data_IF_458408357620
#
_entry.id   IF_458408357620
#
_cell.length_a   1.000
_cell.length_b   1.000
_cell.length_c   1.000
_cell.angle_alpha   90.00
_cell.angle_beta   90.00
_cell.angle_gamma   90.00
#
_symmetry.space_group_name_H-M   'P 1'
#
loop_
_entity.id
_entity.type
_entity.pdbx_description
1 polymer ?
#
# COMPACT_ATOMS: atom_id res chain seq x y z
N UNK A 1 17.00 -6.73 7.77
CA UNK A 1 17.49 -6.36 7.28
C UNK A 1 18.32 -6.75 5.72
N UNK A 2 19.46 -7.32 5.67
CA UNK A 2 20.56 -7.78 5.02
C UNK A 2 20.06 -8.98 4.55
N UNK A 3 19.64 -10.34 5.48
CA UNK A 3 19.11 -11.41 4.79
C UNK A 3 18.13 -11.71 3.50
N UNK A 4 16.68 -11.09 3.93
CA UNK A 4 15.96 -11.23 2.69
C UNK A 4 16.40 -9.98 1.63
N UNK A 5 17.12 -9.13 1.17
CA UNK A 5 17.86 -8.96 0.35
C UNK A 5 18.75 -10.23 -0.50
N UNK A 6 19.79 -10.77 0.57
CA UNK A 6 20.66 -11.99 0.37
C UNK A 6 19.44 -13.34 -0.25
N UNK A 7 18.29 -13.48 -0.09
CA UNK A 7 17.32 -14.37 -0.29
C UNK A 7 16.48 -14.07 -1.35
N UNK A 8 16.60 -13.08 -1.98
CA UNK A 8 15.86 -12.83 -2.89
C UNK A 8 16.68 -13.16 -3.95
N UNK A 9 17.78 -12.70 -3.83
CA UNK A 9 18.85 -12.26 -4.96
C UNK A 9 19.85 -13.77 -5.29
N UNK A 10 20.15 -14.06 -4.16
CA UNK A 10 21.10 -15.22 -3.95
C UNK A 10 20.58 -16.08 -3.11
N UNK A 11 19.48 -16.55 -3.32
CA UNK A 11 18.73 -18.05 -2.85
C UNK A 11 19.96 -19.00 -2.82
N UNK A 12 20.58 -19.49 -3.81
CA UNK A 12 21.46 -20.46 -3.82
C UNK A 12 23.19 -20.68 -2.86
N UNK A 13 23.09 -19.06 -2.65
CA UNK A 13 24.31 -18.82 -1.46
C UNK A 13 23.54 -18.81 -0.14
N UNK A 14 22.59 -18.50 -0.07
CA UNK A 14 22.25 -18.32 1.32
C UNK A 14 21.23 -19.69 2.00
N UNK A 15 21.56 -20.35 1.45
CA UNK A 15 20.95 -21.89 1.54
C UNK A 15 21.58 -22.50 2.42
N UNK A 16 21.34 -23.32 3.40
CA UNK A 16 21.99 -23.94 4.51
C UNK A 16 22.41 -25.43 3.65
N UNK A 17 21.83 -25.66 2.69
CA UNK A 17 22.07 -26.80 1.90
C UNK A 17 23.65 -26.44 1.15
N UNK A 18 23.70 -25.29 1.05
CA UNK A 18 24.63 -24.65 -0.24
C UNK A 18 25.57 -24.76 0.51
N UNK A 19 26.11 -24.32 2.29
CA UNK A 19 26.95 -24.43 3.18
C UNK A 19 27.16 -25.62 3.23
N UNK A 20 26.66 -26.83 3.34
CA UNK A 20 26.50 -28.08 3.42
C UNK A 20 27.51 -29.11 2.43
N UNK A 21 26.93 -28.45 0.91
CA UNK A 21 27.82 -29.04 -0.05
C UNK A 21 29.01 -28.61 -0.31
N UNK A 22 28.98 -26.73 0.01
CA UNK A 22 30.58 -26.44 -0.28
C UNK A 22 31.63 -27.12 0.86
N UNK A 23 31.23 -27.25 2.12
CA UNK A 23 32.20 -27.82 3.06
C UNK A 23 32.40 -28.94 2.33
N UNK A 24 31.78 -29.55 2.16
CA UNK A 24 31.81 -31.47 1.36
C UNK A 24 32.69 -31.18 0.36
N UNK A 25 32.73 -30.48 -0.77
CA UNK A 25 33.58 -30.05 -1.55
C UNK A 25 34.86 -29.77 -1.64
N UNK A 26 35.33 -28.59 -0.26
CA UNK A 26 36.26 -28.19 0.14
C UNK A 26 37.11 -29.72 1.04
N UNK A 27 35.83 -30.22 1.65
CA UNK A 27 36.56 -31.39 2.17
C UNK A 27 37.57 -32.73 1.04
N UNK A 28 36.51 -32.51 0.15
CA UNK A 28 37.29 -33.14 -1.34
C UNK A 28 38.59 -32.67 -1.96
N UNK A 29 38.46 -31.43 -2.31
CA UNK A 29 39.93 -30.92 -2.19
C UNK A 29 40.93 -31.16 -1.21
N UNK A 30 40.40 -31.12 0.23
CA UNK A 30 41.80 -31.17 1.21
C UNK A 30 42.29 -32.50 1.15
N UNK A 31 41.53 -33.57 0.88
CA UNK A 31 41.74 -35.30 0.13
C UNK A 31 42.76 -35.40 -0.59
N UNK A 32 42.37 -34.45 -1.82
CA UNK A 32 43.26 -34.62 -2.82
C UNK A 32 42.48 -34.92 -4.37
N UNK A 33 41.45 -35.31 -3.65
CA UNK A 33 40.16 -35.48 -4.83
C UNK A 33 39.76 -34.87 -5.79
N UNK A 34 39.77 -33.82 -5.89
CA UNK A 34 39.51 -32.47 -6.83
C UNK A 34 40.48 -31.45 -6.64
N UNK A 35 40.69 -31.09 -7.75
CA UNK A 35 42.00 -29.29 -7.97
C UNK A 35 40.83 -28.41 -7.57
N UNK A 36 41.70 -27.46 -6.54
CA UNK A 36 40.88 -26.05 -5.94
C UNK A 36 40.64 -24.89 -6.70
N UNK A 37 41.78 -25.24 -7.70
CA UNK A 37 41.52 -24.18 -9.08
C UNK A 37 40.31 -24.37 -9.86
N UNK A 38 39.45 -25.61 -9.92
CA UNK A 38 38.98 -26.00 -10.57
C UNK A 38 37.54 -25.63 -10.40
N UNK A 39 37.56 -25.73 -8.70
CA UNK A 39 36.45 -25.60 -7.88
C UNK A 39 36.33 -24.36 -7.71
N UNK A 40 36.95 -23.48 -7.64
CA UNK A 40 36.94 -22.13 -7.58
C UNK A 40 36.41 -21.40 -8.49
N UNK A 41 37.09 -21.79 -9.75
CA UNK A 41 36.72 -21.18 -11.29
C UNK A 41 35.20 -21.48 -11.30
N UNK A 42 34.88 -22.76 -11.21
CA UNK A 42 33.48 -23.21 -11.40
C UNK A 42 32.31 -22.29 -10.42
N UNK A 43 32.55 -22.38 -8.96
CA UNK A 43 32.08 -21.46 -8.26
C UNK A 43 31.45 -19.64 -8.45
N UNK A 44 32.99 -19.29 -8.63
CA UNK A 44 33.34 -17.89 -9.34
C UNK A 44 32.24 -17.92 -10.73
N UNK A 45 32.00 -18.71 -11.45
CA UNK A 45 31.24 -18.49 -12.88
C UNK A 45 29.85 -18.48 -12.41
N UNK A 46 29.60 -19.12 -11.56
CA UNK A 46 28.29 -18.98 -11.15
C UNK A 46 28.02 -18.16 -10.45
N UNK A 47 28.92 -17.69 -9.54
CA UNK A 47 28.61 -16.17 -8.64
C UNK A 47 28.77 -14.83 -9.66
N UNK A 48 29.30 -14.88 -10.06
CA UNK A 48 29.39 -13.90 -10.79
C UNK A 48 28.22 -13.62 -11.40
N UNK A 49 27.43 -14.48 -12.32
CA UNK A 49 26.17 -14.35 -12.58
C UNK A 49 24.98 -13.51 -11.64
N UNK A 50 24.86 -14.07 -10.22
CA UNK A 50 24.11 -13.48 -9.72
C UNK A 50 24.46 -12.03 -9.42
N UNK A 51 25.93 -11.69 -9.13
CA UNK A 51 26.30 -10.03 -8.99
C UNK A 51 25.95 -9.34 -10.40
N UNK A 52 25.58 -10.30 -11.40
CA UNK A 52 25.50 -9.25 -12.92
C UNK A 52 24.06 -8.73 -12.54
N UNK A 53 22.94 -10.17 -12.03
CA UNK A 53 21.78 -9.98 -11.96
C UNK A 53 21.24 -9.09 -10.77
N UNK A 54 21.88 -9.11 -9.81
CA UNK A 54 22.01 -8.45 -8.66
C UNK A 54 22.32 -6.60 -9.15
N UNK A 55 23.46 -6.29 -9.65
CA UNK A 55 23.71 -4.81 -10.66
C UNK A 55 22.63 -4.37 -11.31
N UNK A 56 21.86 -5.78 -12.05
CA UNK A 56 20.36 -5.17 -12.99
C UNK A 56 19.53 -4.57 -12.12
N UNK A 57 19.22 -4.53 -10.79
CA UNK A 57 18.22 -3.57 -9.97
C UNK A 57 18.90 -2.55 -9.73
N UNK A 58 20.21 -1.59 -9.77
CA UNK A 58 20.41 -0.50 -9.67
C UNK A 58 19.54 0.67 -10.43
N UNK A 59 19.37 0.26 -11.37
CA UNK A 59 18.21 1.08 -12.66
C UNK A 59 16.93 0.60 -12.43
N UNK A 60 16.01 0.30 -11.63
CA UNK A 60 14.58 0.52 -10.99
C UNK A 60 14.44 1.83 -10.74
N UNK A 61 13.82 2.33 -11.88
CA UNK A 61 13.27 3.88 -12.65
C UNK A 61 13.48 4.88 -11.42
N UNK A 62 14.71 5.57 -11.22
CA UNK A 62 15.01 6.76 -11.15
C UNK A 62 16.35 7.24 -11.95
N UNK A 63 16.12 7.54 -13.36
CA UNK A 63 16.81 7.76 -14.54
C UNK A 63 18.12 8.11 -14.13
N UNK A 64 17.95 9.34 -13.03
CA UNK A 64 18.91 10.56 -12.57
C UNK A 64 19.51 9.84 -11.70
N UNK A 65 19.30 8.92 -10.15
CA UNK A 65 19.81 8.90 -9.00
C UNK A 65 19.69 7.58 -8.45
N UNK A 66 19.87 7.65 -6.86
CA UNK A 66 20.34 6.35 -6.34
C UNK A 66 19.35 6.17 -5.12
N UNK A 67 18.64 4.70 -5.14
CA UNK A 67 17.84 4.52 -4.34
C UNK A 67 18.53 4.22 -2.91
N UNK A 68 17.75 5.30 -1.80
CA UNK A 68 18.10 5.19 -0.70
C UNK A 68 16.91 4.91 0.29
N UNK A 69 17.53 4.12 1.06
CA UNK A 69 16.39 4.30 2.36
C UNK A 69 16.54 4.93 3.53
N UNK A 70 15.03 5.44 3.35
CA UNK A 70 14.99 6.93 4.39
C UNK A 70 13.62 6.45 5.21
N UNK A 71 13.63 7.23 6.36
CA UNK A 71 12.72 6.78 7.57
C UNK A 71 11.59 7.70 7.28
N UNK A 72 10.55 7.37 7.61
CA UNK A 72 9.08 8.26 6.90
C UNK A 72 9.31 9.19 8.81
N UNK A 73 8.41 10.33 7.98
CA UNK A 73 8.10 11.33 8.71
C UNK A 73 6.79 11.19 9.80
N UNK A 74 5.62 10.32 8.68
CA UNK A 74 4.52 10.73 9.27
C UNK A 74 4.05 9.02 9.11
N UNK A 75 4.81 7.90 9.90
CA UNK A 75 4.80 7.06 10.63
C UNK A 75 6.05 5.99 11.14
N UNK A 76 5.80 4.76 11.38
CA UNK A 76 6.58 3.70 11.95
C UNK A 76 6.73 3.22 10.06
N UNK A 77 7.97 3.28 10.04
CA UNK A 77 8.78 2.51 8.33
C UNK A 77 9.83 3.48 7.92
N UNK A 78 10.67 2.26 6.89
CA UNK A 78 11.24 2.78 6.20
C UNK A 78 11.26 2.70 4.85
N UNK A 79 11.34 3.39 4.00
CA UNK A 79 10.84 3.85 2.46
C UNK A 79 12.20 3.89 1.39
N UNK A 80 11.93 3.28 0.41
CA UNK A 80 13.26 3.46 -0.47
C UNK A 80 12.72 4.26 -1.35
N UNK A 81 13.73 5.50 -1.95
CA UNK A 81 12.86 6.87 -2.17
C UNK A 81 14.39 6.96 -3.04
N UNK A 82 14.26 7.82 -4.08
CA UNK A 82 15.36 8.73 -4.90
C UNK A 82 16.65 9.51 -3.94
N UNK A 83 17.42 9.69 -3.77
CA UNK A 83 18.79 10.52 -3.57
C UNK A 83 18.06 12.07 -3.52
N UNK A 84 18.16 12.31 -5.27
CA UNK A 84 17.98 13.66 -5.41
C UNK A 84 16.74 14.24 -5.11
N UNK A 85 15.64 13.85 -3.92
CA UNK A 85 14.66 14.54 -3.65
C UNK A 85 15.20 16.06 -2.82
N UNK A 86 14.13 17.09 -3.74
CA UNK A 86 12.96 16.88 -4.02
C UNK A 86 12.90 17.03 -5.82
N UNK A 87 14.12 17.05 -6.31
CA UNK A 87 14.41 16.76 -7.93
C UNK A 87 13.31 15.71 -8.84
N UNK A 88 13.66 14.13 -8.03
CA UNK A 88 12.94 13.16 -8.33
C UNK A 88 12.08 12.39 -6.70
N UNK A 89 10.90 12.56 -7.05
CA UNK A 89 9.60 12.44 -6.20
C UNK A 89 9.26 10.49 -6.06
N UNK A 90 10.24 9.61 -6.94
CA UNK A 90 10.07 8.09 -7.27
C UNK A 90 10.31 7.82 -5.29
N UNK A 91 9.45 6.46 -5.50
CA UNK A 91 9.50 5.97 -4.25
C UNK A 91 8.91 4.48 -4.54
N UNK A 92 10.46 3.77 -4.74
CA UNK A 92 9.95 2.50 -4.83
C UNK A 92 8.59 1.54 -4.06
N UNK A 93 7.82 0.87 -4.74
CA UNK A 93 6.85 0.05 -3.69
C UNK A 93 7.85 -1.08 -2.60
N UNK A 94 7.34 -0.86 -1.67
CA UNK A 94 8.30 -1.55 -0.31
C UNK A 94 7.98 -2.99 -0.76
N UNK A 95 9.27 -3.89 -0.85
CA UNK A 95 9.13 -5.47 -0.85
C UNK A 95 8.31 -5.78 0.73
N UNK A 96 7.96 -4.60 1.41
CA UNK A 96 6.87 -5.59 2.93
C UNK A 96 5.97 -4.91 2.66
N UNK A 97 4.60 -5.77 2.02
CA UNK A 97 3.74 -5.41 2.22
C UNK A 97 3.19 -6.69 2.95
N UNK A 98 3.71 -6.71 4.05
CA UNK A 98 2.25 -8.33 5.05
C UNK A 98 2.37 -9.61 3.72
N UNK A 99 3.37 -10.22 3.79
CA UNK A 99 3.86 -11.51 3.29
C UNK A 99 4.39 -12.70 4.27
N UNK A 100 3.73 -12.81 5.47
CA UNK A 100 4.23 -13.97 6.56
C UNK A 100 2.94 -14.72 6.79
N UNK A 101 1.72 -14.20 5.99
CA UNK A 101 1.03 -15.72 6.24
C UNK A 101 -0.02 -15.87 4.97
N UNK A 102 0.05 -17.27 4.51
CA UNK A 102 -0.47 -17.72 3.64
C UNK A 102 -1.54 -17.39 3.43
N UNK A 103 -1.59 -16.59 2.15
CA UNK A 103 -3.33 -15.81 1.62
C UNK A 103 -3.59 -16.53 0.50
N UNK A 104 -4.29 -17.83 0.33
CA UNK A 104 -5.52 -18.44 -0.59
C UNK A 104 -5.43 -17.16 -1.85
N UNK A 105 -5.49 -17.57 -2.67
CA UNK A 105 -5.19 -16.78 -4.30
C UNK A 105 -6.78 -16.21 -4.78
N UNK A 106 -6.97 -15.78 -3.99
CA UNK A 106 -8.16 -15.12 -4.24
C UNK A 106 -8.58 -13.34 -3.70
N UNK A 107 -7.48 -13.15 -3.05
CA UNK A 107 -7.49 -11.59 -2.62
C UNK A 107 -6.47 -10.62 -3.14
N UNK A 108 -6.51 -10.96 -4.67
CA UNK A 108 -5.91 -10.03 -4.94
C UNK A 108 -6.83 -8.90 -5.60
N UNK A 109 -7.01 -7.68 -5.07
CA UNK A 109 -7.73 -6.55 -5.16
C UNK A 109 -8.13 -6.02 -4.16
N UNK A 110 -7.60 -4.63 -3.51
CA UNK A 110 -8.05 -3.68 -2.89
C UNK A 110 -6.77 -3.03 -1.67
N UNK A 111 -5.69 -2.43 -1.85
CA UNK A 111 -5.29 -2.36 -0.82
C UNK A 111 -5.04 -0.47 -1.17
N UNK A 112 -6.49 0.25 -2.04
CA UNK A 112 -6.80 1.39 -2.07
C UNK A 112 -7.78 1.07 -2.04
N UNK A 113 -8.61 0.96 -0.62
CA UNK A 113 -10.29 1.16 -0.70
C UNK A 113 -10.72 2.53 -1.31
N UNK A 114 -11.29 2.41 -2.14
CA UNK A 114 -11.42 3.71 -2.92
C UNK A 114 -12.48 4.27 -2.04
N UNK A 115 -13.20 5.81 -1.53
CA UNK A 115 -14.41 5.92 -0.93
C UNK A 115 -15.55 5.89 -1.39
N UNK A 116 -16.29 4.61 -0.92
CA UNK A 116 -17.31 3.96 -1.50
C UNK A 116 -18.91 4.96 -1.09
N UNK A 117 -18.82 5.40 -2.16
CA UNK A 117 -20.21 6.35 -2.52
C UNK A 117 -21.31 5.09 -2.48
N UNK A 118 -22.16 5.67 -0.82
CA UNK A 118 -23.42 4.76 -0.86
C UNK A 118 -24.28 5.31 -1.71
N UNK A 119 -24.83 4.45 -2.31
CA UNK A 119 -26.45 4.36 -3.24
C UNK A 119 -25.89 4.22 -4.26
N UNK A 120 -25.28 3.20 -4.54
CA UNK A 120 -25.47 2.45 -5.98
C UNK A 120 -26.28 1.59 -6.37
N UNK A 121 -27.17 1.48 -6.98
CA UNK A 121 -28.46 0.45 -7.50
C UNK A 121 -27.97 -0.11 -8.78
N UNK A 122 -27.22 -2.04 -8.53
CA UNK A 122 -26.61 -2.51 -9.30
C UNK A 122 -27.07 -2.70 -10.71
N UNK A 123 -27.81 -2.15 -10.98
CA UNK A 123 -28.77 -1.78 -12.21
C UNK A 123 -29.17 -0.38 -12.77
N UNK A 124 -28.60 0.89 -12.74
CA UNK A 124 -28.96 2.19 -12.88
C UNK A 124 -27.81 2.92 -12.85
N UNK A 125 -27.61 4.17 -13.68
CA UNK A 125 -26.39 4.99 -13.56
C UNK A 125 -26.87 6.52 -12.87
N UNK A 126 -27.85 6.05 -11.97
CA UNK A 126 -28.48 7.10 -11.03
C UNK A 126 -28.04 7.43 -9.82
N UNK A 127 -26.81 8.19 -9.28
CA UNK A 127 -26.47 8.67 -8.46
C UNK A 127 -26.95 8.06 -7.20
N UNK A 128 -26.91 7.34 -5.89
CA UNK A 128 -27.67 7.75 -5.45
C UNK A 128 -27.44 8.87 -3.72
N UNK A 129 -27.60 9.83 -4.29
CA UNK A 129 -27.50 11.34 -3.50
C UNK A 129 -28.24 11.25 -2.87
N UNK A 130 -27.99 12.08 -1.57
CA UNK A 130 -29.38 11.99 -0.58
C UNK A 130 -30.61 12.84 -0.78
N UNK A 131 -31.72 12.16 -1.08
CA UNK A 131 -32.88 12.74 -1.55
C UNK A 131 -32.97 14.15 -1.52
N UNK A 132 -32.80 15.08 -0.40
CA UNK A 132 -33.01 16.41 0.07
C UNK A 132 -32.10 17.25 -0.38
N UNK A 133 -30.96 16.94 -0.74
CA UNK A 133 -29.88 17.74 -0.74
C UNK A 133 -29.08 17.77 -2.60
N UNK A 134 -29.52 16.42 -3.20
CA UNK A 134 -28.67 15.96 -4.47
C UNK A 134 -27.21 16.06 -4.72
N UNK A 135 -27.12 15.91 -3.20
CA UNK A 135 -25.62 14.94 -3.10
C UNK A 135 -24.72 14.06 -2.27
N UNK A 136 -23.97 13.47 -2.81
CA UNK A 136 -23.29 12.82 -2.75
C UNK A 136 -22.90 12.48 -0.93
N UNK A 137 -23.30 11.02 -0.46
CA UNK A 137 -23.37 10.30 0.73
C UNK A 137 -21.81 9.30 0.29
N UNK A 138 -20.54 9.93 1.29
CA UNK A 138 -19.43 9.18 1.19
C UNK A 138 -19.39 7.96 2.21
N UNK A 139 -18.73 7.03 2.63
CA UNK A 139 -18.39 6.56 3.50
C UNK A 139 -16.44 6.57 3.64
N UNK A 140 -16.08 6.68 4.49
CA UNK A 140 -14.40 6.79 4.68
C UNK A 140 -14.09 6.32 5.87
N UNK A 141 -12.68 5.37 5.47
CA UNK A 141 -11.85 5.30 6.69
C UNK A 141 -11.26 6.35 7.62
N UNK A 142 -11.68 6.13 8.94
CA UNK A 142 -11.40 7.50 10.12
C UNK A 142 -10.01 6.51 10.63
N UNK A 143 -9.66 7.81 11.48
CA UNK A 143 -8.82 6.58 12.38
C UNK A 143 -9.25 6.17 13.43
N UNK A 144 -10.61 6.29 13.81
CA UNK A 144 -11.42 5.06 14.63
C UNK A 144 -12.69 4.47 13.97
N UNK A 145 -12.35 3.70 13.60
CA UNK A 145 -13.50 2.89 12.06
C UNK A 145 -13.89 3.45 10.92
N UNK A 146 -15.25 3.47 10.42
CA UNK A 146 -15.62 4.51 9.67
C UNK A 146 -16.45 5.85 9.74
N UNK A 147 -16.52 6.26 8.91
CA UNK A 147 -17.27 7.67 9.01
C UNK A 147 -18.20 7.85 7.62
N UNK A 148 -19.19 8.28 7.67
CA UNK A 148 -20.14 8.94 6.98
C UNK A 148 -19.94 10.57 6.91
N UNK A 149 -19.71 11.17 5.80
CA UNK A 149 -19.51 12.29 4.94
C UNK A 149 -20.35 12.70 4.43
N UNK A 150 -21.60 13.96 4.39
CA UNK A 150 -21.78 14.44 3.75
C UNK A 150 -21.61 16.33 3.94
N UNK A 151 -21.23 17.11 2.56
CA UNK A 151 -20.93 17.94 2.72
C UNK A 151 -19.87 18.65 3.60
N UNK A 152 -20.21 18.81 4.92
CA UNK A 152 -19.89 19.49 6.36
C UNK A 152 -19.98 18.69 7.79
N UNK A 153 -20.88 17.70 7.61
CA UNK A 153 -21.32 16.73 8.39
C UNK A 153 -20.97 15.32 8.46
N UNK A 154 -19.84 14.89 9.01
CA UNK A 154 -19.54 13.86 9.62
C UNK A 154 -20.22 12.94 10.72
N UNK A 155 -20.83 11.70 10.63
CA UNK A 155 -21.62 10.89 11.53
C UNK A 155 -20.48 10.11 11.80
N UNK A 156 -20.40 8.93 12.92
CA UNK A 156 -18.99 8.24 13.40
C UNK A 156 -20.49 6.83 12.64
N UNK A 157 -19.56 6.31 12.50
CA UNK A 157 -20.38 4.33 11.90
C UNK A 157 -19.59 3.39 13.46
N UNK A 158 -20.80 3.17 14.04
CA UNK A 158 -20.74 2.62 15.22
C UNK A 158 -19.94 1.13 14.36
N UNK A 159 -18.59 0.35 15.22
CA UNK A 159 -17.93 -0.43 15.22
C UNK A 159 -18.39 -1.69 15.00
N UNK A 160 -19.40 -1.93 15.32
CA UNK A 160 -20.33 -3.53 15.57
C UNK A 160 -21.07 -3.46 13.48
N UNK A 161 -20.53 -2.25 12.81
CA UNK A 161 -20.89 -2.39 11.30
C UNK A 161 -20.20 -2.27 10.18
N UNK A 162 -20.51 -3.53 9.44
CA UNK A 162 -19.30 -3.74 8.44
C UNK A 162 -19.56 -2.35 7.50
N UNK A 163 -18.61 -2.19 6.14
CA UNK A 163 -18.87 -1.31 5.46
C UNK A 163 -19.90 -2.09 4.25
N UNK A 164 -19.54 -3.03 4.33
CA UNK A 164 -21.07 -3.59 3.12
C UNK A 164 -22.41 -3.43 3.24
N UNK A 165 -22.15 -3.36 4.85
CA UNK A 165 -24.05 -3.58 5.42
C UNK A 165 -24.38 -1.97 5.90
N UNK A 166 -23.56 -0.65 5.08
CA UNK A 166 -24.22 0.61 5.22
C UNK A 166 -24.80 0.81 4.34
N UNK A 167 -25.88 0.80 4.28
CA UNK A 167 -26.85 0.93 3.24
C UNK A 167 -26.91 3.12 3.17
N UNK A 168 -27.69 3.45 2.34
CA UNK A 168 -27.76 4.85 2.41
C UNK A 168 -29.11 5.25 3.63
N UNK A 169 -29.99 4.37 3.47
CA UNK A 169 -31.37 5.08 4.78
C UNK A 169 -30.47 4.75 5.86
N UNK A 170 -29.37 3.91 6.53
CA UNK A 170 -29.17 3.65 7.32
C UNK A 170 -27.86 4.83 8.09
N UNK A 171 -27.23 5.62 6.51
CA UNK A 171 -26.50 6.49 6.60
C UNK A 171 -27.20 7.52 6.89
N UNK A 172 -28.48 8.07 6.02
CA UNK A 172 -29.08 9.11 6.63
C UNK A 172 -29.45 9.18 8.36
N UNK A 173 -29.86 8.17 8.88
CA UNK A 173 -30.06 8.22 10.38
C UNK A 173 -29.02 8.66 10.94
N UNK A 174 -27.79 8.29 10.68
CA UNK A 174 -26.48 8.39 11.55
C UNK A 174 -26.35 10.01 10.97
N UNK A 175 -26.51 10.71 10.10
CA UNK A 175 -26.52 11.94 9.59
C UNK A 175 -27.34 12.65 10.18
N UNK A 176 -28.59 11.95 10.99
CA UNK A 176 -29.66 13.33 11.48
C UNK A 176 -29.46 12.68 13.26
N UNK A 177 -28.56 11.81 13.69
CA UNK A 177 -28.21 11.57 15.01
C UNK A 177 -27.37 12.35 15.67
N UNK A 178 -27.47 12.88 17.21
CA UNK A 178 -26.95 13.92 18.17
C UNK A 178 -25.73 13.82 17.73
N UNK A 179 -24.54 12.65 17.56
CA UNK A 179 -23.53 12.39 17.58
C UNK A 179 -22.55 12.70 16.23
N UNK A 180 -23.09 13.66 15.60
CA UNK A 180 -22.45 13.88 14.06
C UNK A 180 -21.48 15.79 14.96
N UNK A 181 -20.23 15.14 14.00
CA UNK A 181 -19.46 16.49 14.10
C UNK A 181 -19.49 17.00 12.50
N UNK A 182 -19.52 18.87 12.97
CA UNK A 182 -19.60 19.70 11.91
C UNK A 182 -18.04 20.22 11.10
N UNK A 183 -17.23 19.77 10.59
CA UNK A 183 -16.07 20.09 10.00
C UNK A 183 -16.20 21.38 9.20
N UNK A 184 -15.12 22.09 9.71
CA UNK A 184 -14.51 24.00 8.66
C UNK A 184 -15.53 24.83 9.33
N UNK A 185 -15.04 26.26 9.14
CA UNK A 185 -15.22 27.52 9.72
C UNK A 185 -16.83 27.44 9.16
N UNK A 186 -18.57 27.74 9.90
CA UNK A 186 -19.50 28.22 9.44
C UNK A 186 -19.30 29.16 8.09
N UNK A 187 -19.90 28.99 6.95
CA UNK A 187 -20.26 30.14 6.17
C UNK A 187 -21.02 31.15 6.56
N UNK A 188 -20.66 32.07 6.53
CA UNK A 188 -21.52 33.17 6.99
C UNK A 188 -23.21 33.11 6.02
N UNK A 189 -24.23 32.76 6.52
CA UNK A 189 -25.49 32.57 5.81
C UNK A 189 -26.16 33.81 4.71
N UNK A 190 -25.88 33.16 3.84
CA UNK A 190 -26.01 34.51 2.75
C UNK A 190 -27.74 34.02 2.15
N UNK A 191 -27.93 35.58 2.94
CA UNK A 191 -29.61 35.71 3.14
C UNK A 191 -29.66 35.69 1.73
N UNK A 192 -30.31 34.27 0.84
CA UNK A 192 -30.92 34.43 -0.23
C UNK A 192 -32.20 35.38 0.04
N UNK A 193 -32.45 36.83 -0.41
CA UNK A 193 -33.24 37.58 -0.65
C UNK A 193 -34.28 36.72 -1.38
N UNK A 194 -35.80 36.40 -0.88
CA UNK A 194 -36.64 35.99 -1.91
C UNK A 194 -37.19 37.26 -3.30
N UNK A 195 -36.35 37.68 -3.82
CA UNK A 195 -36.73 38.63 -4.80
C UNK A 195 -38.28 37.94 -5.46
N UNK A 196 -39.36 38.24 -4.80
CA UNK A 196 -40.71 38.51 -5.58
C UNK A 196 -40.97 39.36 -6.48
N UNK A 197 -41.01 38.73 -7.42
CA UNK A 197 -41.77 39.77 -8.97
C UNK A 197 -42.87 38.91 -9.72
N UNK A 198 -44.27 39.38 -8.75
CA UNK A 198 -45.20 39.19 -9.71
C UNK A 198 -45.80 40.91 -10.19
N UNK A 199 -45.44 40.72 -11.36
CA UNK A 199 -45.93 42.20 -12.27
C UNK A 199 -44.83 41.87 -13.70
#
# INVERSE_FOLDING_TARGET
MVSAFLSNYFNEVTDYSFTADMETELDNVSAGITEWKGLLKDYWTRFSKYCESASKLTYISCLAGNLVFKVSRFGAGYFIGCDQHPKCKYIARTLYGEDDEEVDPEHQKNNVQEPKLLGLNPGSNEKGNHPDDGQPVILKLAKVGFSIRHRRTIASVPKNMKPNEVTLEKALQLLQSNDVRRCGRPKRKVVVEEAVKAM
#
